data_IF_053959461908
#
_entry.id   IF_053959461908
#
_cell.length_a   1.000
_cell.length_b   1.000
_cell.length_c   1.000
_cell.angle_alpha   90.00
_cell.angle_beta   90.00
_cell.angle_gamma   90.00
#
_symmetry.space_group_name_H-M   'P 1'
#
loop_
_entity.id
_entity.type
_entity.pdbx_description
1 polymer ?
#
# COMPACT_ATOMS: atom_id res chain seq x y z
N UNK A 1 14.18 -20.55 -0.60
CA UNK A 1 14.56 -19.11 -1.27
C UNK A 1 12.98 -18.57 -0.74
N UNK A 2 13.89 -17.80 0.53
CA UNK A 2 13.21 -16.88 0.96
C UNK A 2 13.53 -15.42 0.86
N UNK A 3 12.60 -14.69 -0.48
CA UNK A 3 12.49 -14.10 -0.95
C UNK A 3 11.64 -13.38 0.05
N UNK A 4 12.35 -12.23 0.76
CA UNK A 4 12.06 -11.79 1.97
C UNK A 4 11.02 -10.08 1.20
N UNK A 5 9.90 -10.63 1.71
CA UNK A 5 8.91 -9.62 0.89
C UNK A 5 8.66 -8.77 1.15
N UNK A 6 9.20 -7.89 0.40
CA UNK A 6 9.80 -6.52 0.18
C UNK A 6 8.22 -5.75 0.44
N UNK A 7 7.58 -5.25 1.69
CA UNK A 7 6.80 -4.72 1.48
C UNK A 7 7.02 -2.93 1.42
N UNK A 8 8.21 -2.79 0.43
CA UNK A 8 8.17 -1.61 0.47
C UNK A 8 7.09 -1.24 -0.63
N UNK A 9 6.70 -2.15 -1.85
CA UNK A 9 5.87 -2.28 -2.98
C UNK A 9 4.60 -1.97 -2.08
N UNK A 10 3.58 -1.38 -2.83
CA UNK A 10 2.30 -1.29 -2.21
C UNK A 10 1.62 -2.33 -3.14
N UNK A 11 0.29 -2.74 -2.84
CA UNK A 11 -0.24 -3.65 -3.27
C UNK A 11 -1.62 -3.21 -4.00
N UNK A 12 -1.73 -4.14 -5.09
CA UNK A 12 -2.63 -3.72 -6.26
C UNK A 12 -3.90 -4.66 -6.20
N UNK A 13 -4.90 -4.06 -5.40
CA UNK A 13 -5.83 -5.01 -4.85
C UNK A 13 -6.82 -4.75 -5.95
N UNK A 14 -7.29 -5.74 -6.44
CA UNK A 14 -9.25 -5.89 -6.97
C UNK A 14 -10.48 -5.57 -6.29
N UNK A 15 -11.09 -4.71 -6.11
CA UNK A 15 -11.95 -4.57 -4.81
C UNK A 15 -13.87 -4.85 -5.17
N UNK A 16 -15.05 -5.51 -5.75
CA UNK A 16 -16.11 -5.88 -6.20
C UNK A 16 -17.00 -5.63 -4.97
N UNK A 17 -18.08 -5.26 -5.86
CA UNK A 17 -19.57 -5.27 -5.17
C UNK A 17 -19.75 -6.03 -3.85
N UNK A 18 -20.19 -5.49 -3.14
CA UNK A 18 -20.66 -6.28 -1.83
C UNK A 18 -19.79 -6.86 -1.00
N UNK A 19 -18.46 -6.79 -1.04
CA UNK A 19 -17.56 -7.66 -0.62
C UNK A 19 -17.58 -6.14 0.38
N UNK A 20 -16.89 -6.53 1.99
CA UNK A 20 -16.24 -5.73 2.49
C UNK A 20 -14.91 -6.07 3.52
N UNK A 21 -13.98 -4.69 2.77
CA UNK A 21 -12.71 -4.74 3.23
C UNK A 21 -12.52 -4.19 4.52
N UNK A 22 -11.10 -4.46 5.48
CA UNK A 22 -10.83 -4.21 6.83
C UNK A 22 -9.34 -3.33 6.42
N UNK A 23 -9.18 -1.90 6.35
CA UNK A 23 -8.38 -1.23 5.71
C UNK A 23 -7.56 -1.26 7.02
N UNK A 24 -6.04 -0.74 7.22
CA UNK A 24 -5.51 -0.34 8.25
C UNK A 24 -5.24 1.52 7.74
N UNK A 25 -5.56 2.41 8.51
CA UNK A 25 -5.39 3.83 8.12
C UNK A 25 -4.37 4.24 9.70
N UNK A 26 -4.23 3.60 10.48
CA UNK A 26 -3.31 3.93 11.79
C UNK A 26 -2.02 3.36 11.62
N UNK A 27 -1.38 2.29 10.43
CA UNK A 27 -0.30 2.27 10.50
C UNK A 27 0.47 1.44 10.85
N UNK A 28 -0.49 0.93 11.72
CA UNK A 28 0.27 -0.13 13.55
C UNK A 28 -0.50 -1.46 13.23
N UNK A 29 -0.78 -1.89 12.06
CA UNK A 29 -1.35 -3.54 11.74
C UNK A 29 0.00 -3.98 11.53
N UNK A 30 -0.19 -5.14 12.18
CA UNK A 30 1.34 -5.93 11.77
C UNK A 30 1.13 -6.64 10.50
N UNK A 31 -0.05 -6.16 9.49
CA UNK A 31 -0.16 -7.30 8.12
C UNK A 31 -1.19 -6.30 7.59
N UNK A 32 -0.03 -5.10 7.14
CA UNK A 32 -0.70 -3.96 5.86
C UNK A 32 -0.91 -4.73 4.80
N UNK A 33 -1.78 -4.06 3.79
CA UNK A 33 -2.50 -3.12 4.11
C UNK A 33 -4.26 -3.27 5.03
N UNK A 34 -4.35 -4.41 5.66
CA UNK A 34 -5.64 -5.18 6.37
C UNK A 34 -5.41 -4.58 7.86
N UNK A 35 -6.60 -4.55 8.08
CA UNK A 35 -6.89 -4.24 9.45
C UNK A 35 -7.62 -5.19 10.60
N UNK A 36 -6.94 -5.57 11.80
CA UNK A 36 -7.99 -6.28 12.68
C UNK A 36 -9.22 -5.87 13.07
N UNK A 37 -10.22 -6.67 13.02
CA UNK A 37 -11.62 -6.45 13.23
C UNK A 37 -12.02 -5.37 14.83
N UNK A 38 -11.38 -5.44 15.44
CA UNK A 38 -11.54 -4.21 16.77
C UNK A 38 -10.82 -2.93 16.33
N UNK A 39 -10.18 -2.62 14.94
CA UNK A 39 -9.64 -1.17 15.24
C UNK A 39 -10.59 0.09 15.08
N UNK A 40 -10.33 0.52 16.05
CA UNK A 40 -11.39 2.20 16.29
C UNK A 40 -10.72 2.90 15.41
N UNK A 41 -9.18 3.10 14.61
CA UNK A 41 -9.23 3.79 13.51
C UNK A 41 -8.81 2.69 12.01
N UNK A 42 -9.52 1.64 11.76
CA UNK A 42 -9.86 1.18 10.49
C UNK A 42 -10.71 1.49 9.49
N UNK A 43 -10.60 1.61 8.92
CA UNK A 43 -11.50 1.98 7.43
C UNK A 43 -12.31 0.68 7.04
N UNK A 44 -13.46 0.88 7.54
CA UNK A 44 -14.15 -0.37 6.80
C UNK A 44 -14.55 0.52 5.31
N UNK A 45 -14.22 -0.82 4.17
CA UNK A 45 -14.64 -0.26 2.23
C UNK A 45 -15.50 -1.00 2.01
N UNK A 46 -16.60 -0.42 1.60
CA UNK A 46 -17.36 -1.35 0.54
C UNK A 46 -17.69 -0.67 -0.80
N UNK A 47 -16.77 -1.37 -1.89
CA UNK A 47 -17.06 -0.92 -3.19
C UNK A 47 -18.69 -0.97 -3.24
N UNK A 48 -18.88 0.12 -4.18
CA UNK A 48 -19.95 0.09 -5.31
C UNK A 48 -19.66 -0.49 -6.80
N UNK A 49 -18.40 -0.78 -7.03
CA UNK A 49 -18.29 -1.01 -8.63
C UNK A 49 -16.81 -1.73 -8.45
N UNK A 50 -16.68 -2.57 -9.18
CA UNK A 50 -15.64 -3.15 -9.22
C UNK A 50 -14.61 -2.30 -10.22
N UNK A 51 -13.23 -2.27 -8.85
CA UNK A 51 -12.34 -1.20 -9.14
C UNK A 51 -10.76 -2.19 -8.96
N UNK A 52 -9.58 -1.68 -9.59
CA UNK A 52 -8.58 -1.50 -8.67
C UNK A 52 -8.17 -0.59 -7.49
N UNK A 53 -7.54 -1.01 -6.37
CA UNK A 53 -6.98 0.00 -5.73
C UNK A 53 -5.28 -0.18 -4.92
N UNK A 54 -4.71 0.89 -4.99
CA UNK A 54 -3.70 0.49 -4.51
C UNK A 54 -3.14 0.96 -3.21
N UNK A 55 -2.95 -0.02 -2.23
CA UNK A 55 -3.02 0.09 -0.74
C UNK A 55 -1.35 0.02 -0.61
N UNK A 56 -1.38 0.62 0.62
CA UNK A 56 0.08 0.83 1.19
C UNK A 56 0.17 -0.11 2.50
N UNK A 57 1.39 -1.03 1.52
CA UNK A 57 2.24 -1.86 2.70
C UNK A 57 3.52 -1.56 3.63
N UNK A 58 3.89 -0.74 3.00
CA UNK A 58 5.05 0.38 3.94
C UNK A 58 4.78 0.97 5.36
N UNK A 59 3.28 1.27 5.43
CA UNK A 59 3.58 2.09 6.73
C UNK A 59 3.89 3.53 6.43
N UNK A 60 3.92 4.50 5.43
CA UNK A 60 4.60 5.70 5.22
C UNK A 60 4.05 6.52 4.49
N UNK A 61 2.24 6.23 4.21
CA UNK A 61 1.26 6.63 3.71
C UNK A 61 0.88 7.50 3.94
N UNK A 62 0.75 8.97 3.82
CA UNK A 62 -0.08 10.12 4.36
C UNK A 62 -1.47 10.55 4.34
N UNK A 63 -2.08 9.48 3.31
CA UNK A 63 -3.23 8.93 2.57
C UNK A 63 -3.65 7.33 2.86
N UNK A 64 -3.40 6.39 4.10
CA UNK A 64 -3.62 5.47 4.48
C UNK A 64 -5.25 5.37 4.16
N UNK A 65 -5.21 3.83 4.03
CA UNK A 65 -4.52 2.85 3.48
C UNK A 65 -4.45 3.05 2.05
N UNK A 66 -4.69 4.20 1.42
CA UNK A 66 -4.06 4.09 -0.02
C UNK A 66 -2.19 4.63 -0.20
N UNK A 67 -2.05 4.11 -1.27
CA UNK A 67 -0.68 4.17 -1.62
C UNK A 67 -0.33 5.76 -2.09
N UNK A 68 0.46 6.75 -1.83
CA UNK A 68 0.73 8.02 -2.36
C UNK A 68 2.27 7.95 -2.70
N UNK A 69 2.86 7.02 -3.01
CA UNK A 69 4.28 6.74 -3.86
C UNK A 69 5.00 7.35 -2.16
N UNK A 70 4.91 8.44 -1.11
CA UNK A 70 6.04 7.46 -0.12
C UNK A 70 6.82 6.91 0.57
N UNK A 71 6.82 5.47 -0.22
CA UNK A 71 8.05 4.54 -0.25
C UNK A 71 8.86 4.81 -0.62
N UNK A 72 8.92 5.95 -1.91
CA UNK A 72 9.31 5.30 -3.01
C UNK A 72 10.03 7.32 -3.08
N UNK A 73 10.81 7.87 -1.91
CA UNK A 73 11.81 8.98 -2.08
C UNK A 73 12.09 9.86 -3.05
N UNK A 74 12.23 11.32 -3.19
CA UNK A 74 12.43 11.54 -4.26
C UNK A 74 14.14 11.12 -5.18
N UNK A 75 14.41 11.07 -6.14
CA UNK A 75 15.62 10.89 -6.58
C UNK A 75 16.33 11.94 -6.69
N UNK A 76 17.48 12.71 -6.25
CA UNK A 76 18.08 13.98 -6.02
C UNK A 76 18.97 13.77 -7.20
N UNK A 77 18.73 14.35 -8.34
CA UNK A 77 19.83 14.54 -9.43
C UNK A 77 19.50 13.58 -10.74
N UNK A 78 20.34 13.63 -12.19
CA UNK A 78 19.90 13.26 -12.78
C UNK A 78 20.00 11.46 -12.90
N UNK A 79 21.33 11.19 -12.15
CA UNK A 79 22.30 10.33 -11.76
C UNK A 79 21.69 8.90 -11.04
N UNK A 80 20.94 10.00 -9.78
CA UNK A 80 20.20 9.22 -9.29
C UNK A 80 19.09 8.40 -9.96
N UNK A 81 18.39 9.47 -10.56
CA UNK A 81 16.97 8.78 -10.85
C UNK A 81 17.82 7.62 -12.22
N UNK A 82 18.53 7.98 -12.83
CA UNK A 82 18.73 6.99 -13.53
C UNK A 82 19.49 5.57 -13.18
N UNK A 83 20.09 5.30 -12.02
CA UNK A 83 20.32 4.30 -11.34
C UNK A 83 18.83 3.33 -10.78
N UNK A 84 17.91 4.42 -11.09
CA UNK A 84 16.41 3.47 -10.62
C UNK A 84 15.92 2.75 -12.01
N UNK A 85 15.93 3.13 -13.00
CA UNK A 85 16.11 2.25 -14.16
C UNK A 85 17.16 1.50 -14.89
N UNK A 86 17.99 1.62 -14.65
CA UNK A 86 19.40 0.62 -14.64
C UNK A 86 18.83 -0.66 -13.97
N UNK A 87 18.52 -0.27 -13.21
CA UNK A 87 18.81 -1.51 -12.02
C UNK A 87 17.88 -2.90 -12.42
N UNK A 88 16.58 -2.43 -13.12
CA UNK A 88 15.38 -3.73 -13.50
C UNK A 88 15.50 -4.57 -12.67
N UNK A 89 14.07 -4.13 -11.48
CA UNK A 89 13.27 -5.03 -10.96
C UNK A 89 11.93 -4.69 -11.15
#
# INVERSE_FOLDING_TARGET
>A
MSGSEDNSLPEVRQVNPGETHLLCRCGRSPVLPDCSPGCCEGLRLEPVRQQFVLLCRCGQSRRMPYCDGSHSPPAQGLKARWRRFAKGD
#
